data_IF_333712745933
#
_entry.id   IF_333712745933
#
_cell.length_a   1.000
_cell.length_b   1.000
_cell.length_c   1.000
_cell.angle_alpha   90.00
_cell.angle_beta   90.00
_cell.angle_gamma   90.00
#
_symmetry.space_group_name_H-M   'P 1'
#
loop_
_entity.id
_entity.type
_entity.pdbx_description
1 polymer ?
#
# COMPACT_ATOMS: atom_id res chain seq x y z
N UNK A 1 11.23 10.48 -41.85
CA UNK A 1 11.25 8.67 -42.01
C UNK A 1 10.54 8.73 -40.80
N UNK A 2 9.40 7.20 -40.68
CA UNK A 2 8.78 6.83 -39.42
C UNK A 2 10.01 6.02 -38.64
N UNK A 3 9.86 6.30 -37.91
CA UNK A 3 11.02 5.48 -36.76
C UNK A 3 10.61 4.14 -36.04
N UNK A 4 11.04 3.17 -36.73
CA UNK A 4 10.51 1.73 -36.79
C UNK A 4 10.69 1.19 -35.61
N UNK A 5 9.87 0.67 -34.92
CA UNK A 5 10.37 0.31 -33.59
C UNK A 5 11.25 -1.20 -33.78
N UNK A 6 12.06 -1.11 -32.77
CA UNK A 6 13.02 -2.34 -32.71
C UNK A 6 11.90 -3.58 -32.65
N UNK A 7 12.81 -4.66 -32.75
CA UNK A 7 12.21 -6.11 -32.77
C UNK A 7 11.21 -6.41 -31.43
N UNK A 8 9.95 -6.51 -31.13
CA UNK A 8 9.37 -6.29 -29.85
C UNK A 8 9.99 -7.60 -28.66
N UNK A 9 10.21 -9.16 -29.69
CA UNK A 9 11.29 -10.05 -28.57
C UNK A 9 12.55 -9.63 -28.20
N UNK A 10 13.23 -8.19 -28.76
CA UNK A 10 14.30 -8.06 -28.35
C UNK A 10 14.46 -6.98 -27.37
N UNK A 11 13.12 -6.05 -27.44
CA UNK A 11 12.84 -5.11 -26.12
C UNK A 11 11.84 -5.60 -24.88
N UNK A 12 11.35 -6.73 -25.39
CA UNK A 12 10.97 -7.71 -24.21
C UNK A 12 12.65 -8.58 -23.85
N UNK A 13 13.17 -8.93 -23.92
CA UNK A 13 14.56 -9.63 -23.79
C UNK A 13 15.43 -8.56 -23.15
N UNK A 14 15.48 -7.29 -23.73
CA UNK A 14 16.08 -6.40 -22.58
C UNK A 14 15.51 -5.49 -21.20
N UNK A 15 13.53 -5.69 -21.55
CA UNK A 15 13.01 -5.26 -20.52
C UNK A 15 13.66 -6.25 -19.43
N UNK A 16 13.43 -7.58 -19.53
CA UNK A 16 13.64 -8.83 -18.30
C UNK A 16 14.72 -8.51 -17.92
N UNK A 17 15.96 -8.35 -18.87
CA UNK A 17 17.61 -8.73 -18.66
C UNK A 17 18.10 -7.40 -17.60
N UNK A 18 17.50 -5.76 -17.86
CA UNK A 18 17.55 -4.60 -17.49
C UNK A 18 17.18 -4.65 -15.86
N UNK A 19 15.47 -5.11 -16.19
CA UNK A 19 15.09 -4.72 -14.45
C UNK A 19 15.75 -5.85 -13.47
N UNK A 20 16.44 -7.40 -14.16
CA UNK A 20 16.75 -8.38 -12.79
C UNK A 20 18.38 -7.96 -13.05
N UNK A 21 18.88 -7.40 -14.05
CA UNK A 21 20.54 -6.93 -13.73
C UNK A 21 21.24 -8.53 -14.38
N UNK A 22 20.49 -9.06 -14.92
CA UNK A 22 20.99 -10.49 -15.10
C UNK A 22 20.66 -11.32 -16.45
N UNK A 23 21.24 -11.79 -16.84
CA UNK A 23 21.09 -12.42 -18.66
C UNK A 23 20.24 -13.35 -17.94
N UNK A 24 20.61 -14.55 -17.05
CA UNK A 24 20.35 -15.50 -16.83
C UNK A 24 18.83 -15.28 -16.21
N UNK A 25 18.35 -14.46 -14.90
CA UNK A 25 17.40 -14.26 -14.69
C UNK A 25 16.49 -14.12 -15.47
N UNK A 26 17.14 -13.37 -16.59
CA UNK A 26 16.12 -12.23 -17.54
C UNK A 26 15.59 -14.31 -18.34
N UNK A 27 16.31 -15.18 -18.80
CA UNK A 27 16.28 -16.27 -19.67
C UNK A 27 14.95 -16.95 -18.77
N UNK A 28 15.50 -17.03 -17.50
CA UNK A 28 14.24 -18.37 -16.59
C UNK A 28 13.15 -17.53 -16.78
N UNK A 29 13.07 -16.29 -16.60
CA UNK A 29 11.79 -15.53 -16.54
C UNK A 29 10.70 -15.13 -17.76
N UNK A 30 12.04 -15.15 -18.80
CA UNK A 30 10.93 -15.52 -20.05
C UNK A 30 11.00 -17.10 -20.89
N UNK A 31 11.74 -18.05 -20.03
CA UNK A 31 11.26 -19.58 -20.35
C UNK A 31 12.12 -19.74 -21.72
N UNK A 32 13.45 -19.00 -22.02
CA UNK A 32 14.43 -19.35 -22.75
C UNK A 32 15.56 -19.68 -22.19
N UNK A 33 16.66 -20.02 -23.49
CA UNK A 33 17.90 -20.11 -23.06
C UNK A 33 18.83 -18.51 -22.76
N UNK A 34 19.99 -18.73 -22.28
CA UNK A 34 20.84 -17.55 -21.79
C UNK A 34 20.82 -17.33 -23.29
N UNK A 35 21.36 -18.16 -24.08
CA UNK A 35 22.06 -17.85 -25.44
C UNK A 35 20.81 -16.98 -26.27
N UNK A 36 19.37 -17.22 -26.28
CA UNK A 36 18.59 -16.62 -26.83
C UNK A 36 18.15 -15.13 -26.03
N UNK A 37 18.09 -14.78 -25.12
CA UNK A 37 18.80 -13.49 -24.49
C UNK A 37 20.02 -12.53 -24.73
N UNK A 38 20.81 -13.52 -24.86
CA UNK A 38 22.00 -12.59 -25.66
C UNK A 38 21.82 -12.30 -26.54
N UNK A 39 21.39 -13.17 -27.68
CA UNK A 39 21.56 -12.67 -29.49
C UNK A 39 20.35 -11.67 -29.29
N UNK A 40 18.82 -11.89 -28.52
CA UNK A 40 18.16 -10.56 -28.77
C UNK A 40 18.72 -9.39 -28.58
N UNK A 41 19.60 -9.42 -27.14
CA UNK A 41 19.96 -8.12 -26.74
C UNK A 41 21.16 -7.42 -28.33
N UNK A 42 21.98 -8.30 -28.48
CA UNK A 42 22.24 -8.19 -29.62
C UNK A 42 22.11 -7.38 -31.02
N UNK A 43 20.79 -7.79 -30.87
CA UNK A 43 20.12 -7.55 -32.30
C UNK A 43 19.22 -6.73 -32.26
N UNK A 44 19.10 -6.16 -30.90
CA UNK A 44 18.40 -4.53 -30.26
C UNK A 44 19.72 -3.60 -30.14
N UNK A 45 20.27 -3.72 -29.67
CA UNK A 45 21.92 -2.87 -29.57
C UNK A 45 22.31 -2.27 -31.32
N UNK A 46 22.58 -3.88 -32.13
CA UNK A 46 22.85 -3.80 -33.48
C UNK A 46 21.64 -2.36 -34.37
N UNK A 47 20.26 -2.69 -34.01
CA UNK A 47 19.36 -1.86 -34.05
C UNK A 47 19.09 -0.11 -34.30
N UNK A 48 19.45 0.02 -32.79
CA UNK A 48 20.02 0.86 -32.04
C UNK A 48 21.20 1.92 -32.08
N UNK A 49 21.95 0.99 -32.81
CA UNK A 49 23.34 1.28 -32.84
C UNK A 49 24.33 2.12 -31.54
N UNK A 50 23.67 1.32 -30.38
CA UNK A 50 24.04 2.32 -29.03
C UNK A 50 24.72 0.60 -28.33
N UNK A 51 25.38 0.59 -27.62
CA UNK A 51 25.79 -0.78 -26.26
C UNK A 51 24.79 -0.27 -25.01
N UNK A 52 23.93 -0.91 -24.81
CA UNK A 52 22.96 -0.78 -23.98
C UNK A 52 23.68 -1.46 -22.18
N UNK A 53 24.43 -2.75 -22.73
CA UNK A 53 24.87 -3.35 -21.09
C UNK A 53 26.42 -3.35 -21.04
N UNK A 54 27.19 -2.88 -20.67
CA UNK A 54 28.61 -2.99 -19.96
C UNK A 54 29.00 -4.73 -19.47
N UNK A 55 30.28 -5.54 -19.26
CA UNK A 55 30.26 -6.33 -18.55
C UNK A 55 30.43 -5.66 -17.12
N UNK A 56 30.19 -6.20 -15.98
CA UNK A 56 30.37 -5.72 -14.86
C UNK A 56 30.68 -7.44 -13.69
N UNK A 57 31.87 -7.69 -13.38
CA UNK A 57 32.51 -8.74 -13.13
C UNK A 57 31.98 -10.12 -13.42
N UNK A 58 30.92 -10.81 -12.68
CA UNK A 58 30.24 -11.79 -13.38
C UNK A 58 28.86 -11.62 -13.47
N UNK A 59 28.80 -10.50 -13.71
CA UNK A 59 27.28 -9.74 -14.42
C UNK A 59 27.19 -8.91 -15.59
N UNK A 60 26.29 -7.81 -15.91
CA UNK A 60 26.14 -7.01 -16.17
C UNK A 60 25.34 -5.90 -16.06
N UNK A 61 26.01 -4.29 -16.62
CA UNK A 61 25.39 -3.24 -15.90
C UNK A 61 24.87 -2.60 -17.11
N UNK A 62 24.08 -1.61 -16.80
CA UNK A 62 23.29 -0.80 -17.88
C UNK A 62 23.69 0.34 -18.19
N UNK A 63 24.48 1.00 -19.27
CA UNK A 63 24.68 1.91 -19.92
C UNK A 63 24.17 3.26 -19.44
N UNK A 64 24.34 4.26 -19.70
CA UNK A 64 23.55 5.56 -19.85
C UNK A 64 22.40 5.39 -20.71
N UNK A 65 22.39 4.85 -22.07
CA UNK A 65 21.48 4.71 -23.17
C UNK A 65 20.41 3.63 -22.62
N UNK A 66 21.37 2.20 -21.68
CA UNK A 66 20.17 1.10 -21.53
C UNK A 66 19.69 1.88 -20.02
N UNK A 67 19.50 2.80 -19.15
CA UNK A 67 19.20 3.64 -18.16
C UNK A 67 18.11 3.83 -18.92
N UNK A 68 18.13 4.69 -20.03
CA UNK A 68 17.14 5.52 -20.23
C UNK A 68 15.97 4.62 -21.02
N UNK A 69 16.54 3.75 -21.68
CA UNK A 69 15.65 2.70 -22.59
C UNK A 69 14.85 1.58 -21.53
N UNK A 70 15.55 1.36 -20.27
CA UNK A 70 14.86 0.33 -19.28
C UNK A 70 13.95 1.27 -18.83
N UNK A 71 13.75 2.72 -18.89
CA UNK A 71 12.08 3.55 -17.76
C UNK A 71 11.55 3.34 -19.08
N UNK A 72 11.92 3.71 -20.59
CA UNK A 72 10.65 3.89 -21.53
C UNK A 72 10.27 2.30 -21.56
N UNK A 73 10.98 1.60 -21.42
CA UNK A 73 10.73 0.20 -22.11
C UNK A 73 9.83 -0.26 -20.94
N UNK A 74 10.06 -0.24 -19.78
CA UNK A 74 9.11 -0.69 -18.39
C UNK A 74 7.71 0.25 -18.44
N UNK A 75 8.04 1.06 -18.60
CA UNK A 75 6.35 2.05 -18.94
C UNK A 75 5.62 1.23 -19.84
N UNK A 76 6.23 0.95 -21.14
CA UNK A 76 5.49 0.97 -22.37
C UNK A 76 5.07 -0.77 -22.10
N UNK A 77 6.05 -1.60 -21.66
CA UNK A 77 5.57 -2.73 -21.54
C UNK A 77 4.58 -3.46 -19.86
N UNK A 78 4.64 -2.19 -19.19
CA UNK A 78 3.63 -2.33 -18.55
C UNK A 78 2.24 -1.58 -18.87
N UNK A 79 2.39 -0.73 -19.26
CA UNK A 79 1.11 -0.21 -20.40
C UNK A 79 0.38 -1.46 -21.27
N UNK A 80 1.23 -2.12 -21.63
CA UNK A 80 0.64 -3.78 -22.73
C UNK A 80 0.10 -4.02 -21.90
N UNK A 81 1.06 -4.82 -21.03
CA UNK A 81 0.37 -5.68 -19.51
C UNK A 81 -1.11 -5.47 -19.21
N UNK A 82 -0.85 -4.28 -18.50
CA UNK A 82 -2.31 -3.90 -18.31
C UNK A 82 -3.56 -3.71 -19.18
N UNK A 83 -3.36 -3.47 -20.57
CA UNK A 83 -4.68 -3.22 -21.21
C UNK A 83 -4.54 -4.42 -21.75
N UNK A 84 -3.79 -6.05 -21.75
CA UNK A 84 -4.05 -7.03 -22.45
C UNK A 84 -4.54 -7.89 -20.84
N UNK A 85 -4.73 -7.45 -19.88
CA UNK A 85 -5.13 -7.99 -18.57
C UNK A 85 -6.35 -7.39 -18.47
N UNK A 86 -6.49 -6.03 -19.10
CA UNK A 86 -8.24 -4.74 -18.65
C UNK A 86 -9.22 -6.19 -20.07
N UNK A 87 -8.22 -6.58 -21.33
CA UNK A 87 -8.89 -7.47 -22.19
C UNK A 87 -9.84 -8.51 -21.56
N UNK A 88 -8.73 -9.52 -20.94
CA UNK A 88 -9.21 -10.37 -20.20
C UNK A 88 -9.66 -10.56 -19.17
N UNK A 89 -9.98 -9.61 -18.44
CA UNK A 89 -11.13 -8.63 -17.72
C UNK A 89 -12.61 -8.55 -18.16
N UNK A 90 -12.46 -8.28 -19.38
CA UNK A 90 -14.00 -8.44 -19.85
C UNK A 90 -14.70 -9.46 -19.28
N UNK A 91 -14.28 -10.08 -19.57
CA UNK A 91 -15.22 -11.61 -18.82
C UNK A 91 -15.77 -11.00 -17.61
N UNK A 92 -16.99 -11.77 -17.09
CA UNK A 92 -17.88 -11.48 -16.32
C UNK A 92 -17.31 -11.91 -14.93
N UNK A 93 -16.15 -12.57 -14.87
CA UNK A 93 -15.60 -13.78 -14.20
C UNK A 93 -14.14 -13.54 -13.69
N UNK A 94 -13.91 -12.39 -14.12
CA UNK A 94 -12.54 -11.70 -13.42
C UNK A 94 -12.36 -11.21 -11.92
N UNK A 95 -11.74 -11.34 -10.64
CA UNK A 95 -11.74 -10.83 -9.74
C UNK A 95 -11.14 -9.55 -9.50
N UNK A 96 -11.77 -8.91 -8.44
CA UNK A 96 -11.91 -7.46 -8.15
C UNK A 96 -10.59 -7.29 -7.42
N UNK A 97 -9.35 -7.11 -8.00
CA UNK A 97 -7.73 -7.03 -7.31
C UNK A 97 -7.90 -5.60 -6.48
N UNK A 98 -8.04 -5.68 -5.07
CA UNK A 98 -8.33 -5.05 -4.47
C UNK A 98 -6.77 -4.66 -3.47
N UNK A 99 -6.13 -3.84 -3.91
CA UNK A 99 -4.67 -3.51 -2.89
C UNK A 99 -5.29 -2.52 -1.61
N UNK A 100 -4.55 -2.61 -0.59
CA UNK A 100 -4.22 -2.12 0.89
C UNK A 100 -3.64 -2.41 1.79
N UNK A 101 -3.18 -1.79 2.79
CA UNK A 101 -2.26 -2.06 3.88
C UNK A 101 -2.60 -3.31 4.77
N UNK A 102 -2.06 -3.91 5.18
CA UNK A 102 -1.74 -5.09 5.71
C UNK A 102 -2.36 -5.12 7.12
N UNK A 103 -2.37 -4.23 7.43
CA UNK A 103 -3.32 -3.80 8.99
C UNK A 103 -4.35 -3.38 8.65
N UNK A 104 -4.93 -2.58 8.07
CA UNK A 104 -5.93 -2.49 7.49
C UNK A 104 -7.06 -3.88 6.82
N UNK A 105 -6.11 -4.47 5.99
CA UNK A 105 -6.53 -6.02 5.96
C UNK A 105 -6.76 -7.09 7.11
N UNK A 106 -5.94 -6.87 8.14
CA UNK A 106 -6.40 -7.94 8.86
C UNK A 106 -7.33 -7.79 9.73
N UNK A 107 -7.43 -6.35 10.37
CA UNK A 107 -7.86 -5.92 11.24
C UNK A 107 -9.16 -5.41 10.94
N UNK A 108 -9.52 -4.97 10.11
CA UNK A 108 -10.63 -4.40 9.86
C UNK A 108 -11.40 -5.10 8.33
N UNK A 109 -10.75 -5.33 7.60
CA UNK A 109 -11.62 -5.65 6.33
C UNK A 109 -11.54 -7.22 6.54
N UNK A 110 -10.59 -7.84 6.60
CA UNK A 110 -10.81 -9.62 7.00
C UNK A 110 -11.95 -10.17 7.78
N UNK A 111 -12.26 -9.06 9.57
CA UNK A 111 -13.82 -9.60 9.65
C UNK A 111 -15.09 -9.36 9.40
N UNK A 112 -14.97 -8.37 8.29
CA UNK A 112 -16.10 -8.02 7.35
C UNK A 112 -16.67 -9.33 6.00
N UNK A 113 -15.36 -9.82 5.52
CA UNK A 113 -15.11 -10.23 4.59
C UNK A 113 -16.56 -11.65 4.34
N UNK A 114 -17.07 -11.82 5.52
CA UNK A 114 -18.21 -12.64 5.03
C UNK A 114 -19.74 -11.77 4.91
N UNK A 115 -19.71 -10.79 5.51
CA UNK A 115 -20.70 -10.07 5.50
C UNK A 115 -20.57 -9.04 4.56
N UNK A 116 -19.32 -9.16 3.59
CA UNK A 116 -19.51 -8.85 2.08
C UNK A 116 -19.54 -9.12 1.42
N UNK A 117 -19.00 -10.85 1.27
CA UNK A 117 -19.65 -12.16 0.42
C UNK A 117 -21.33 -12.25 0.44
N UNK A 118 -22.07 -12.28 1.55
CA UNK A 118 -23.43 -11.92 1.64
C UNK A 118 -23.98 -11.24 0.38
N UNK A 119 -23.88 -9.56 0.83
CA UNK A 119 -24.50 -8.47 0.33
C UNK A 119 -23.89 -8.02 -1.16
N UNK A 120 -22.82 -8.50 -1.14
CA UNK A 120 -21.89 -8.39 -2.44
C UNK A 120 -21.72 -10.05 -3.30
N UNK A 121 -22.37 -10.87 -3.48
CA UNK A 121 -22.28 -12.12 -4.04
C UNK A 121 -21.21 -12.05 -5.27
N UNK A 122 -21.95 -11.10 -6.33
CA UNK A 122 -21.07 -10.89 -7.73
C UNK A 122 -20.06 -10.28 -7.52
N UNK A 123 -19.37 -9.95 -6.45
CA UNK A 123 -18.33 -9.15 -6.24
C UNK A 123 -17.08 -10.28 -5.61
N UNK A 124 -16.28 -10.83 -7.21
CA UNK A 124 -15.07 -11.65 -6.52
C UNK A 124 -13.76 -10.81 -6.17
N UNK A 125 -13.67 -10.82 -5.00
CA UNK A 125 -11.91 -10.20 -4.19
C UNK A 125 -11.08 -10.83 -4.54
N UNK A 126 -10.22 -10.25 -5.11
CA UNK A 126 -8.63 -10.82 -4.77
C UNK A 126 -7.85 -9.71 -3.95
N UNK A 127 -7.24 -9.98 -2.41
CA UNK A 127 -6.86 -9.31 -1.73
C UNK A 127 -5.63 -8.97 -2.18
N UNK A 128 -4.73 -8.08 -1.95
CA UNK A 128 -3.62 -7.42 -1.98
C UNK A 128 -2.71 -6.79 -0.95
N UNK A 129 -2.27 -7.24 -0.07
CA UNK A 129 -1.38 -6.25 0.85
C UNK A 129 -0.23 -5.89 0.28
N UNK A 130 -0.10 -4.33 0.83
CA UNK A 130 0.70 -3.76 0.59
C UNK A 130 1.07 -2.43 1.83
N UNK A 131 2.70 -2.63 1.77
CA UNK A 131 2.98 -1.50 3.19
C UNK A 131 3.76 -0.44 2.69
N UNK A 132 3.96 -0.03 1.24
CA UNK A 132 3.70 1.38 0.95
C UNK A 132 2.47 1.47 -0.43
N UNK A 133 2.05 2.79 -0.55
CA UNK A 133 1.48 3.40 -1.18
C UNK A 133 1.14 2.27 -2.55
N UNK A 134 -0.23 1.67 -2.51
CA UNK A 134 0.26 1.26 -3.82
C UNK A 134 -0.43 2.33 -4.95
N UNK A 135 -0.12 2.20 -6.31
CA UNK A 135 -0.43 2.53 -7.25
C UNK A 135 -1.09 1.89 -8.82
N UNK A 136 -2.29 1.97 -8.38
CA UNK A 136 -2.97 1.14 -9.09
C UNK A 136 -2.76 1.38 -10.64
N UNK A 137 -2.22 2.26 -10.67
CA UNK A 137 -1.54 2.15 -12.65
C UNK A 137 -0.61 1.54 -12.95
N UNK A 138 -0.01 0.85 -12.15
CA UNK A 138 1.16 0.47 -12.15
C UNK A 138 1.27 -0.95 -11.81
N UNK A 139 0.22 -1.38 -10.87
CA UNK A 139 0.40 -2.95 -9.71
C UNK A 139 -0.31 -3.31 -10.27
N UNK A 140 -1.23 -3.62 -11.23
CA UNK A 140 -2.38 -4.27 -11.80
C UNK A 140 -3.17 -4.91 -10.84
N UNK A 141 -3.20 -3.69 -9.87
CA UNK A 141 -5.09 -3.85 -9.12
C UNK A 141 -6.37 -3.62 -9.92
N UNK A 142 -6.98 -3.35 -9.58
CA UNK A 142 -8.69 -2.72 -9.87
C UNK A 142 -8.80 -1.54 -9.08
N UNK A 143 -8.18 -1.49 -7.93
CA UNK A 143 -8.70 -0.28 -6.77
C UNK A 143 -7.31 -0.53 -5.78
N UNK A 144 -7.10 0.46 -5.13
CA UNK A 144 -6.80 0.53 -3.97
C UNK A 144 -7.71 1.40 -2.72
N UNK A 145 -7.47 0.59 -1.30
CA UNK A 145 -7.90 1.02 -0.33
C UNK A 145 -6.51 2.14 0.34
N UNK A 146 -6.63 3.39 0.40
CA UNK A 146 -5.49 3.60 1.82
C UNK A 146 -6.11 4.99 2.25
N UNK A 147 -5.33 5.25 3.10
CA UNK A 147 -5.53 6.59 3.97
C UNK A 147 -4.20 8.16 2.77
N UNK A 148 -5.08 9.01 1.92
CA UNK A 148 -4.38 9.89 1.79
C UNK A 148 -4.77 11.17 1.87
N UNK A 149 -4.40 12.09 1.71
CA UNK A 149 -4.80 13.76 1.81
C UNK A 149 -4.98 14.06 0.12
N UNK A 150 -6.16 15.07 -0.10
CA UNK A 150 -6.37 15.65 -1.02
C UNK A 150 -5.17 16.97 -0.99
N UNK A 151 -5.02 17.30 -2.62
CA UNK A 151 -5.80 16.80 -3.81
C UNK A 151 -5.90 15.21 -4.09
N UNK A 152 -6.79 14.48 -5.05
CA UNK A 152 -6.94 13.80 -5.55
C UNK A 152 -6.05 13.34 -6.92
N UNK A 153 -5.66 12.42 -7.18
CA UNK A 153 -5.14 12.30 -8.88
C UNK A 153 -6.08 12.72 -9.84
N UNK A 154 -5.99 13.49 -10.75
CA UNK A 154 -6.90 13.61 -11.82
C UNK A 154 -7.52 12.31 -12.61
N UNK A 155 -6.67 11.68 -12.78
CA UNK A 155 -6.41 10.21 -13.80
C UNK A 155 -7.48 9.42 -12.86
N UNK A 156 -8.09 9.26 -12.18
CA UNK A 156 -8.59 8.04 -11.28
C UNK A 156 -10.01 8.60 -10.53
N UNK A 157 -10.40 7.46 -10.67
CA UNK A 157 -12.11 7.32 -9.76
C UNK A 157 -11.69 7.27 -8.36
N UNK A 158 -12.22 8.59 -7.34
CA UNK A 158 -11.74 8.43 -6.12
C UNK A 158 -13.04 8.71 -5.16
N UNK A 159 -13.57 7.60 -4.58
CA UNK A 159 -14.22 7.27 -3.12
C UNK A 159 -13.88 8.14 -2.23
N UNK A 160 -13.96 9.21 -1.50
CA UNK A 160 -13.72 9.58 -0.01
C UNK A 160 -14.54 8.79 0.89
N UNK A 161 -14.30 7.87 1.70
CA UNK A 161 -14.75 7.38 2.31
C UNK A 161 -15.17 7.71 3.54
N UNK A 162 -14.02 7.83 4.75
CA UNK A 162 -14.16 8.37 5.85
C UNK A 162 -12.58 9.41 6.22
N UNK A 163 -13.32 10.23 7.43
CA UNK A 163 -12.30 11.08 7.75
C UNK A 163 -11.05 9.74 8.48
N UNK A 164 -9.86 10.32 8.42
CA UNK A 164 -9.17 9.47 9.35
C UNK A 164 -9.33 10.23 10.92
N UNK A 165 -9.39 9.45 11.68
CA UNK A 165 -9.13 9.74 12.94
C UNK A 165 -8.02 9.30 13.68
N UNK A 166 -7.20 9.55 14.70
CA UNK A 166 -6.19 9.10 15.61
C UNK A 166 -5.87 9.13 16.77
N UNK A 167 -5.84 7.85 17.41
CA UNK A 167 -5.48 8.65 18.68
C UNK A 167 -4.80 8.00 19.46
N UNK A 168 -4.50 7.64 21.08
CA UNK A 168 -3.44 6.96 21.61
C UNK A 168 -4.78 6.14 22.60
N UNK A 169 -3.66 4.45 21.71
CA UNK A 169 -4.11 3.77 22.48
C UNK A 169 -3.43 2.70 23.71
N UNK A 170 -4.29 2.12 24.55
CA UNK A 170 -3.12 1.33 25.63
C UNK A 170 -4.21 -0.13 26.03
N UNK A 171 -3.64 -1.41 26.06
CA UNK A 171 -4.40 -2.48 27.31
C UNK A 171 -4.49 -1.68 28.23
N UNK A 172 -5.67 -2.97 28.87
CA UNK A 172 -5.93 -2.59 30.48
C UNK A 172 -4.56 -3.53 30.88
N UNK A 173 -3.52 -4.16 30.46
CA UNK A 173 -3.05 -4.56 30.85
C UNK A 173 -1.62 -4.19 31.40
N UNK A 174 -1.33 -2.78 30.44
CA UNK A 174 -0.57 -1.61 30.75
C UNK A 174 -0.22 -1.85 32.41
N UNK A 175 0.84 -1.16 33.26
CA UNK A 175 0.74 -1.48 34.17
C UNK A 175 0.50 -0.42 34.90
N UNK A 176 0.29 0.57 34.46
CA UNK A 176 -0.27 2.38 34.71
C UNK A 176 -1.54 2.62 34.38
N UNK A 177 -2.34 1.36 32.97
CA UNK A 177 -3.54 1.20 32.02
C UNK A 177 -4.62 2.17 32.84
N UNK A 178 -4.54 1.88 34.09
CA UNK A 178 -5.88 2.15 35.04
C UNK A 178 -5.53 3.68 35.59
N UNK A 179 -4.45 4.35 36.08
CA UNK A 179 -4.09 5.15 36.52
C UNK A 179 -3.99 6.35 35.29
N UNK A 180 -3.36 6.16 33.91
CA UNK A 180 -3.42 6.62 33.01
C UNK A 180 -4.57 7.64 32.52
N UNK A 181 -5.41 6.23 32.10
CA UNK A 181 -6.50 6.78 32.05
C UNK A 181 -7.69 7.72 32.62
N UNK A 182 -7.41 8.35 33.68
CA UNK A 182 -7.65 9.42 34.44
C UNK A 182 -6.96 10.30 34.60
N UNK A 183 -5.73 10.21 33.90
CA UNK A 183 -4.39 11.43 33.72
C UNK A 183 -5.26 12.50 32.16
N UNK A 184 -4.38 13.56 32.63
CA UNK A 184 -4.50 14.29 31.18
C UNK A 184 -3.79 13.89 30.03
N UNK A 185 -3.70 14.27 29.40
CA UNK A 185 -3.12 13.92 28.15
C UNK A 185 -1.58 14.30 27.98
N UNK A 186 -0.90 14.92 28.60
CA UNK A 186 0.31 15.41 29.04
C UNK A 186 1.03 14.15 29.34
N UNK A 187 0.42 13.61 30.31
CA UNK A 187 1.39 12.24 31.21
C UNK A 187 1.77 11.11 30.37
N UNK A 188 0.99 11.16 29.59
CA UNK A 188 1.09 10.50 28.44
C UNK A 188 2.72 10.32 27.73
N UNK A 189 3.37 11.42 27.97
CA UNK A 189 4.24 11.91 27.26
C UNK A 189 5.62 11.22 28.28
N UNK A 190 4.99 10.48 29.51
CA UNK A 190 5.87 10.11 30.01
C UNK A 190 5.91 8.50 30.27
N UNK A 191 5.33 7.88 29.28
CA UNK A 191 4.99 6.41 29.30
C UNK A 191 6.42 5.79 27.71
N UNK A 192 6.45 4.34 28.04
CA UNK A 192 6.95 4.49 26.46
C UNK A 192 5.92 4.11 25.02
N UNK A 193 5.92 5.32 24.44
CA UNK A 193 5.13 5.36 23.13
C UNK A 193 6.00 5.04 21.71
N UNK A 194 5.38 3.91 21.46
CA UNK A 194 5.05 2.69 20.64
C UNK A 194 4.77 3.74 19.46
N UNK A 195 5.74 3.69 18.33
CA UNK A 195 5.50 4.15 16.66
C UNK A 195 6.12 3.06 15.93
N UNK A 196 5.79 3.75 15.01
CA UNK A 196 5.95 3.04 13.51
C UNK A 196 6.74 4.10 12.40
N UNK A 197 7.64 3.32 11.60
CA UNK A 197 8.10 3.72 10.66
C UNK A 197 7.04 4.14 9.42
N UNK A 198 6.10 3.17 8.60
CA UNK A 198 4.80 3.57 8.03
C UNK A 198 4.53 4.75 8.36
N UNK A 199 4.38 5.40 9.79
CA UNK A 199 2.92 6.29 9.87
C UNK A 199 4.32 7.57 11.00
N UNK A 200 5.11 8.14 10.70
CA UNK A 200 6.46 8.59 11.48
C UNK A 200 5.68 10.21 11.65
N UNK A 201 4.67 10.51 11.86
CA UNK A 201 4.01 11.45 12.08
C UNK A 201 2.42 11.58 12.60
N UNK A 202 2.45 10.22 12.88
CA UNK A 202 1.14 10.50 14.12
C UNK A 202 1.48 10.77 15.14
N UNK A 203 2.27 10.43 16.00
CA UNK A 203 2.69 11.18 17.05
C UNK A 203 3.03 12.79 17.05
N UNK A 204 3.88 13.22 16.45
CA UNK A 204 3.50 14.90 16.17
C UNK A 204 2.28 15.41 16.39
N UNK A 205 1.21 14.82 14.91
CA UNK A 205 -0.01 15.33 14.93
C UNK A 205 -0.89 15.27 15.90
N UNK A 206 -0.82 14.21 17.00
CA UNK A 206 -1.33 14.17 17.47
C UNK A 206 -1.22 15.21 19.04
N UNK A 207 0.09 15.30 19.10
CA UNK A 207 0.46 15.68 20.56
C UNK A 207 0.47 17.48 19.78
N UNK A 208 0.53 18.14 18.58
CA UNK A 208 0.40 19.51 18.12
C UNK A 208 -1.40 19.30 18.50
N UNK A 209 -2.16 18.77 18.43
CA UNK A 209 -3.82 18.99 18.87
C UNK A 209 -4.14 19.38 19.90
N UNK A 210 -3.54 18.49 20.82
CA UNK A 210 -3.07 18.69 22.04
C UNK A 210 -2.91 19.98 22.83
N UNK A 211 -1.81 21.05 22.01
CA UNK A 211 -1.18 21.72 22.08
C UNK A 211 -0.15 20.86 23.23
N UNK A 212 0.53 20.30 23.20
CA UNK A 212 1.67 19.57 24.06
C UNK A 212 3.12 20.19 23.26
N UNK A 213 3.73 20.15 24.14
CA UNK A 213 5.11 20.48 23.97
C UNK A 213 5.98 19.11 22.88
N UNK A 214 6.08 19.37 21.85
CA UNK A 214 6.48 17.94 20.96
C UNK A 214 7.81 17.71 21.31
N UNK A 215 8.96 18.69 22.08
CA UNK A 215 10.54 18.46 22.70
C UNK A 215 10.27 17.39 23.74
N UNK A 216 9.02 17.17 24.34
CA UNK A 216 8.96 16.23 25.40
C UNK A 216 8.54 15.02 24.37
N UNK A 217 8.58 14.52 23.00
CA UNK A 217 8.59 12.97 22.50
C UNK A 217 9.20 12.53 22.78
N UNK A 218 9.15 10.95 23.57
CA UNK A 218 9.97 10.23 23.23
C UNK A 218 9.71 8.96 22.99
N UNK A 219 10.22 8.97 21.78
CA UNK A 219 9.51 7.15 21.47
C UNK A 219 10.64 5.75 22.05
N UNK A 220 9.73 5.47 21.93
CA UNK A 220 10.28 3.92 22.70
C UNK A 220 10.37 3.08 21.20
N UNK A 221 10.07 1.82 21.29
CA UNK A 221 9.87 0.62 20.64
C UNK A 221 9.65 1.14 19.43
N UNK A 222 9.93 0.78 18.35
CA UNK A 222 9.53 1.03 16.89
C UNK A 222 9.34 -0.05 15.96
N UNK A 223 8.07 -0.04 15.14
CA UNK A 223 7.63 -1.07 14.42
C UNK A 223 7.63 -0.83 12.80
N UNK A 224 7.69 -1.89 12.08
CA UNK A 224 7.63 -1.18 10.47
C UNK A 224 6.68 -1.24 10.36
N UNK A 225 5.58 -2.18 11.04
CA UNK A 225 4.13 -2.14 10.68
C UNK A 225 3.04 -2.04 11.53
N UNK A 226 1.79 -1.12 11.41
CA UNK A 226 0.97 -0.90 12.69
C UNK A 226 0.27 -1.98 13.38
N UNK A 227 -0.04 -3.33 12.54
CA UNK A 227 -0.23 -4.74 12.71
C UNK A 227 0.69 -4.88 14.29
N UNK A 228 1.49 -4.97 14.13
CA UNK A 228 3.05 -5.55 14.94
C UNK A 228 2.70 -4.48 16.29
N UNK A 229 2.37 -2.72 15.58
CA UNK A 229 2.63 -2.29 16.82
C UNK A 229 1.46 -2.29 17.79
N UNK A 230 0.43 -2.49 17.33
CA UNK A 230 -1.21 -2.80 17.94
C UNK A 230 -0.93 -4.29 18.59
N UNK A 231 -0.26 -5.45 18.21
CA UNK A 231 -0.15 -6.37 19.16
C UNK A 231 0.71 -6.05 19.81
N UNK A 232 1.91 -5.40 20.28
CA UNK A 232 2.57 -5.37 20.95
C UNK A 232 1.65 -4.13 22.21
N UNK A 233 0.88 -2.90 21.32
CA UNK A 233 0.16 -2.32 22.24
C UNK A 233 -0.78 -3.92 23.44
N UNK A 234 -1.07 -4.23 22.44
CA UNK A 234 -2.41 -5.58 23.56
C UNK A 234 -1.77 -6.27 24.50
N UNK A 235 -0.32 -6.52 24.46
CA UNK A 235 0.19 -7.42 25.52
C UNK A 235 0.81 -6.64 26.65
N UNK A 236 0.33 -5.01 26.53
CA UNK A 236 0.52 -4.12 27.43
C UNK A 236 2.46 -3.03 27.31
N UNK A 237 2.71 -3.70 26.25
CA UNK A 237 4.41 -3.39 26.06
C UNK A 237 4.60 -1.31 26.30
N UNK A 238 3.66 -0.48 25.77
CA UNK A 238 3.37 0.62 26.09
C UNK A 238 2.30 1.27 25.77
N UNK A 239 1.83 2.56 25.05
CA UNK A 239 1.21 2.93 24.59
C UNK A 239 1.50 3.04 22.71
N UNK A 240 0.18 2.33 22.13
CA UNK A 240 0.29 3.08 20.69
C UNK A 240 -0.37 4.21 20.30
N UNK A 241 -0.29 4.96 19.18
CA UNK A 241 -1.29 5.53 18.32
C UNK A 241 -1.74 4.76 16.74
N UNK A 242 -2.91 5.21 16.80
CA UNK A 242 -3.32 4.24 15.72
C UNK A 242 -4.75 4.94 14.89
N UNK A 243 -4.95 4.69 13.69
CA UNK A 243 -6.08 5.35 13.20
C UNK A 243 -7.69 4.21 14.04
N UNK A 244 -8.39 4.98 14.23
CA UNK A 244 -9.76 4.64 15.43
C UNK A 244 -10.32 3.43 14.82
N UNK A 245 -10.38 3.19 12.95
CA UNK A 245 -10.99 2.14 12.32
C UNK A 245 -10.21 0.60 12.69
N UNK A 246 -8.97 0.69 13.04
CA UNK A 246 -8.09 -0.27 13.43
C UNK A 246 -8.31 -0.90 14.25
N UNK A 247 -8.65 -0.25 15.53
CA UNK A 247 -9.02 -0.41 17.16
C UNK A 247 -9.90 -0.65 17.69
N UNK A 248 -11.38 -0.53 16.45
CA UNK A 248 -12.48 0.04 16.69
C UNK A 248 -12.78 -1.54 17.37
N UNK A 249 -12.54 -3.04 17.11
CA UNK A 249 -13.45 -4.00 17.53
C UNK A 249 -12.57 -4.51 18.88
N UNK A 250 -11.06 -3.82 18.97
CA UNK A 250 -10.39 -3.74 20.28
C UNK A 250 -10.26 -3.42 21.23
N UNK A 251 -11.42 -1.87 21.45
CA UNK A 251 -12.17 -0.77 22.08
C UNK A 251 -13.73 -1.04 22.20
N UNK A 252 -14.23 -1.80 21.24
CA UNK A 252 -15.59 -2.26 22.04
C UNK A 252 -15.64 -3.63 22.80
N UNK A 253 -14.49 -4.46 22.85
CA UNK A 253 -14.16 -6.03 23.24
C UNK A 253 -13.47 -5.40 24.61
N UNK A 254 -13.29 -3.65 24.79
CA UNK A 254 -12.47 -3.40 26.04
C UNK A 254 -10.71 -4.70 26.11
N UNK A 255 -10.35 -5.14 24.84
CA UNK A 255 -8.73 -5.09 25.01
C UNK A 255 -7.86 -4.14 24.63
N UNK A 256 -8.29 -2.57 24.24
CA UNK A 256 -7.75 -1.13 24.24
C UNK A 256 -8.73 -0.40 24.86
N UNK A 257 -8.11 0.21 25.28
CA UNK A 257 -8.34 1.51 26.10
C UNK A 257 -8.49 2.80 25.25
N UNK A 258 -8.64 3.66 25.03
CA UNK A 258 -8.78 5.09 24.35
C UNK A 258 -8.94 6.43 25.23
N UNK A 259 -8.13 6.35 26.70
CA UNK A 259 -8.66 7.33 27.58
C UNK A 259 -8.72 8.99 26.95
N UNK A 260 -7.62 9.18 26.10
CA UNK A 260 -7.62 10.49 25.41
C UNK A 260 -8.86 10.65 24.10
N UNK A 261 -9.24 9.85 23.54
CA UNK A 261 -10.15 9.86 22.30
C UNK A 261 -9.42 10.12 20.87
N UNK A 262 -10.13 10.63 20.31
CA UNK A 262 -9.40 10.93 18.81
C UNK A 262 -8.86 11.47 17.99
N UNK A 263 -8.52 12.20 17.59
CA UNK A 263 -8.58 13.79 16.75
C UNK A 263 -8.06 13.59 15.19
N UNK A 264 -9.30 14.26 14.36
CA UNK A 264 -9.00 14.23 13.02
C UNK A 264 -8.14 14.51 12.35
N UNK A 265 -7.83 13.96 11.00
CA UNK A 265 -6.44 14.34 10.71
C UNK A 265 -6.82 14.78 9.35
N UNK A 266 -5.89 15.20 8.51
CA UNK A 266 -5.99 15.98 6.77
C UNK A 266 -6.33 14.76 5.90
N UNK A 267 -5.94 13.41 6.68
CA UNK A 267 -6.06 12.26 5.61
C UNK A 267 -7.70 11.67 5.36
N UNK A 268 -8.10 11.19 5.05
CA UNK A 268 -9.29 10.33 4.48
C UNK A 268 -9.00 9.00 3.66
N UNK A 269 -9.60 8.15 4.43
CA UNK A 269 -9.61 6.70 3.92
C UNK A 269 -10.67 6.63 2.61
N UNK A 270 -10.04 6.19 1.60
CA UNK A 270 -10.36 6.75 0.28
C UNK A 270 -10.13 5.18 -0.50
N UNK A 271 -11.17 4.98 -1.86
CA UNK A 271 -10.75 3.85 -2.66
C UNK A 271 -10.67 4.72 -3.76
N UNK A 272 -9.52 4.41 -4.48
CA UNK A 272 -9.16 4.47 -5.45
C UNK A 272 -9.00 3.26 -6.91
N UNK A 273 -10.31 3.90 -7.35
CA UNK A 273 -10.49 3.30 -8.78
C UNK A 273 -9.59 3.94 -10.01
N UNK A 274 -8.97 2.96 -10.83
CA UNK A 274 -7.93 2.96 -12.17
C UNK A 274 -9.16 3.72 -13.40
N UNK A 275 -9.92 3.13 -13.15
CA UNK A 275 -11.25 4.01 -14.02
C UNK A 275 -12.71 3.55 -13.60
N UNK A 276 -13.54 4.23 -14.32
CA UNK A 276 -14.94 4.01 -13.95
C UNK A 276 -15.28 2.74 -13.77
N UNK A 277 -15.33 1.75 -12.94
CA UNK A 277 -15.95 0.65 -12.62
C UNK A 277 -17.25 0.50 -11.63
N UNK A 278 -17.85 0.05 -12.15
CA UNK A 278 -19.75 -0.31 -11.34
C UNK A 278 -19.22 -0.94 -10.24
N UNK A 279 -18.31 -2.41 -10.09
CA UNK A 279 -17.69 -3.01 -9.09
C UNK A 279 -16.94 -1.94 -7.98
N UNK A 280 -15.97 -0.89 -8.51
CA UNK A 280 -15.87 -0.36 -7.49
C UNK A 280 -16.71 0.35 -6.92
N UNK A 281 -18.20 0.91 -7.12
CA UNK A 281 -18.65 1.99 -6.37
C UNK A 281 -19.66 1.14 -5.91
N UNK A 282 -19.80 0.03 -6.19
CA UNK A 282 -20.35 -0.63 -5.11
C UNK A 282 -19.69 -1.46 -4.18
N UNK A 283 -18.66 -1.60 -4.51
CA UNK A 283 -17.14 -1.48 -3.20
C UNK A 283 -17.37 -0.44 -2.32
N UNK A 284 -17.32 0.95 -3.08
CA UNK A 284 -17.22 1.88 -2.20
C UNK A 284 -18.44 2.37 -1.20
N UNK A 285 -19.45 1.95 -1.50
CA UNK A 285 -20.68 1.94 -0.83
C UNK A 285 -21.27 1.40 0.29
N UNK A 286 -20.69 0.07 0.15
CA UNK A 286 -20.49 -1.07 1.07
C UNK A 286 -19.71 -0.38 1.82
N UNK A 287 -18.56 -0.36 1.88
CA UNK A 287 -17.35 0.15 2.34
C UNK A 287 -18.03 1.38 3.57
N UNK A 288 -19.07 2.62 2.81
CA UNK A 288 -19.19 3.45 3.71
C UNK A 288 -20.29 3.15 4.75
N UNK A 289 -20.64 2.48 4.33
CA UNK A 289 -21.85 1.78 5.13
C UNK A 289 -21.25 1.20 6.43
N UNK A 290 -20.33 0.29 6.10
CA UNK A 290 -19.09 -0.61 7.58
C UNK A 290 -18.55 0.74 8.06
N UNK A 291 -18.27 1.92 7.69
CA UNK A 291 -18.14 2.57 8.29
C UNK A 291 -18.43 3.48 8.75
N UNK A 292 -19.81 3.49 8.36
CA UNK A 292 -20.62 4.24 9.28
C UNK A 292 -21.54 3.84 10.63
N UNK A 293 -21.43 2.31 10.38
CA UNK A 293 -22.04 1.66 11.44
C UNK A 293 -21.18 1.89 12.58
N UNK A 294 -19.83 1.40 12.19
CA UNK A 294 -18.69 1.38 12.88
C UNK A 294 -18.11 2.59 14.08
N UNK A 295 -18.76 3.67 13.62
CA UNK A 295 -18.33 4.93 13.68
C UNK A 295 -19.17 5.49 14.85
N UNK A 296 -20.58 4.83 15.09
CA UNK A 296 -21.81 4.97 16.10
C UNK A 296 -21.49 4.06 17.30
N UNK A 297 -20.42 3.29 17.56
CA UNK A 297 -20.30 2.54 18.71
C UNK A 297 -19.38 3.31 19.99
#
# INVERSE_FOLDING_TARGET
MPIDLPPLNALRAFEAAARRQSVTLAANELHVTHGAISRQLKVLEEALGVVLFVKDGRGVKLTDAGLRLREAAGEAFARLRDTCAELQQQTAEAPFVLGCPGSLLARWFIPRLDRLQRELPELRLQLSASESEPDPRRSGLDATLWYAEPPWPADMQVFELAVERIGPVLSPLHPRGAELGRQPAGKLLDEPLLHTTSRPQAWPSWIASQNLALERLRLGQGFEHLYYLLEAALTGLGVAIAPQQLVADDLASGRLLAPWGFVETRARLALWARRPDLRAERLATWLRQELDAAGNC
#
